data_IF_618675962176
#
_entry.id   IF_618675962176
#
_cell.length_a   1.000
_cell.length_b   1.000
_cell.length_c   1.000
_cell.angle_alpha   90.00
_cell.angle_beta   90.00
_cell.angle_gamma   90.00
#
_symmetry.space_group_name_H-M   'P 1'
#
loop_
_entity.id
_entity.type
_entity.pdbx_description
1 polymer ?
#
# COMPACT_ATOMS: atom_id res chain seq x y z
N UNK A 1 9.19 -12.99 -6.87
CA UNK A 1 8.57 -11.49 -6.46
C UNK A 1 9.28 -10.76 -5.68
N UNK A 2 9.58 -9.65 -5.99
CA UNK A 2 10.51 -8.20 -5.51
C UNK A 2 9.43 -8.00 -4.47
N UNK A 3 10.41 -7.71 -3.04
CA UNK A 3 9.56 -7.75 -1.53
C UNK A 3 9.32 -5.70 -1.89
N UNK A 4 8.66 -5.78 -0.91
CA UNK A 4 8.01 -4.37 -0.69
C UNK A 4 9.16 -3.16 -0.74
N UNK A 5 10.07 -3.57 0.24
CA UNK A 5 11.49 -3.15 0.80
C UNK A 5 12.08 -2.67 -1.12
N UNK A 6 12.44 -3.36 -1.95
CA UNK A 6 12.88 -3.90 -2.95
C UNK A 6 12.24 -2.50 -3.94
N UNK A 7 10.93 -2.81 -4.12
CA UNK A 7 10.25 -1.72 -5.00
C UNK A 7 10.18 -0.14 -4.30
N UNK A 8 9.98 -0.20 -2.94
CA UNK A 8 10.36 1.32 -2.11
C UNK A 8 11.89 1.48 -2.92
N UNK A 9 12.87 0.53 -2.35
CA UNK A 9 14.09 1.23 -2.50
C UNK A 9 14.84 1.84 -4.02
N UNK A 10 13.58 1.06 -4.93
CA UNK A 10 13.55 1.06 -6.58
C UNK A 10 13.00 2.51 -6.77
N UNK A 11 11.98 2.74 -6.48
CA UNK A 11 10.93 3.88 -6.83
C UNK A 11 10.74 5.36 -5.99
N UNK A 12 11.36 5.18 -4.72
CA UNK A 12 10.90 6.05 -3.42
C UNK A 12 12.21 6.33 -2.88
N UNK A 13 12.45 7.66 -3.02
CA UNK A 13 13.64 8.34 -2.31
C UNK A 13 13.17 8.83 -0.71
N UNK A 14 12.01 8.96 -0.60
CA UNK A 14 11.85 9.71 0.86
C UNK A 14 10.58 8.44 1.48
N UNK A 15 10.41 7.58 1.02
CA UNK A 15 9.52 6.52 1.33
C UNK A 15 9.92 4.98 1.88
N UNK A 16 9.42 4.56 3.27
CA UNK A 16 9.99 3.73 3.71
C UNK A 16 8.79 2.21 3.92
N UNK A 17 9.18 1.19 3.93
CA UNK A 17 8.17 -0.23 4.07
C UNK A 17 6.99 0.27 5.52
N UNK A 18 7.84 0.44 6.24
CA UNK A 18 7.39 0.63 7.59
C UNK A 18 6.16 1.87 7.40
N UNK A 19 6.80 2.47 6.73
CA UNK A 19 5.45 3.84 6.38
C UNK A 19 4.54 3.41 6.05
N UNK A 20 4.90 2.60 4.53
CA UNK A 20 3.88 2.21 3.86
C UNK A 20 3.07 1.09 4.99
N UNK A 21 3.10 0.19 5.89
CA UNK A 21 2.19 -0.59 6.09
C UNK A 21 1.38 0.20 6.65
N UNK A 22 1.86 1.20 7.61
CA UNK A 22 1.19 2.33 8.85
C UNK A 22 0.22 3.00 8.48
N UNK A 23 0.51 3.42 7.32
CA UNK A 23 -0.64 3.68 6.07
C UNK A 23 -1.66 3.41 6.03
N UNK A 24 -1.52 1.98 5.35
CA UNK A 24 -2.73 1.23 5.07
C UNK A 24 -2.93 1.09 6.22
N UNK A 25 -2.71 0.66 7.33
CA UNK A 25 -3.37 0.01 9.04
C UNK A 25 -4.18 1.31 9.10
N UNK A 26 -3.32 2.70 9.07
CA UNK A 26 -4.01 3.87 10.12
C UNK A 26 -5.38 3.95 8.57
N UNK A 27 -5.57 3.68 6.96
CA UNK A 27 -6.93 3.67 6.44
C UNK A 27 -7.55 3.10 6.85
N UNK A 28 -7.19 1.23 6.92
CA UNK A 28 -8.15 0.00 8.00
C UNK A 28 -9.09 0.93 8.91
N UNK A 29 -8.50 1.24 9.44
CA UNK A 29 -8.94 2.16 10.79
C UNK A 29 -10.06 2.78 10.87
N UNK A 30 -10.52 3.63 9.46
CA UNK A 30 -11.43 4.28 9.20
C UNK A 30 -12.33 3.76 8.32
N UNK A 31 -12.14 2.35 7.63
CA UNK A 31 -12.93 1.56 7.12
C UNK A 31 -12.33 0.99 6.02
N UNK A 32 -12.92 -0.30 5.52
CA UNK A 32 -13.09 -0.74 3.96
C UNK A 32 -12.28 0.33 3.40
N UNK A 33 -11.38 0.10 2.20
CA UNK A 33 -10.92 1.28 1.47
C UNK A 33 -10.86 0.18 -0.25
N UNK A 34 -10.47 0.86 -1.34
CA UNK A 34 -10.23 0.58 -2.31
C UNK A 34 -8.62 0.97 -2.52
N UNK A 35 -8.16 0.27 -3.55
CA UNK A 35 -7.02 0.65 -4.00
C UNK A 35 -6.59 2.14 -4.85
N UNK A 36 -7.89 2.50 -5.68
CA UNK A 36 -8.17 3.69 -5.86
C UNK A 36 -7.95 5.11 -5.27
N UNK A 37 -8.58 4.64 -3.84
CA UNK A 37 -8.54 5.69 -2.88
C UNK A 37 -6.94 6.04 -2.17
N UNK A 38 -6.43 4.81 -1.96
CA UNK A 38 -4.87 4.52 -1.58
C UNK A 38 -3.99 5.61 -2.53
N UNK A 39 -4.02 5.50 -3.55
CA UNK A 39 -3.29 5.87 -4.66
C UNK A 39 -2.74 7.60 -4.42
N UNK A 40 -3.87 8.54 -4.61
CA UNK A 40 -3.46 10.13 -4.37
C UNK A 40 -2.98 9.90 -2.53
N UNK A 41 -3.23 9.10 -1.79
CA UNK A 41 -2.45 9.37 -0.29
C UNK A 41 -0.89 8.94 -0.40
N UNK A 42 -0.75 8.34 -1.51
CA UNK A 42 0.42 7.65 -1.55
C UNK A 42 1.33 8.84 -1.80
N UNK A 43 0.99 8.72 -3.23
CA UNK A 43 0.96 10.24 -4.05
C UNK A 43 1.26 11.72 -3.63
N UNK A 44 0.45 11.92 -2.62
CA UNK A 44 0.99 12.66 -1.40
C UNK A 44 1.95 13.11 -0.79
N UNK A 45 2.39 11.69 -0.14
CA UNK A 45 3.55 11.63 0.77
C UNK A 45 4.95 11.57 -0.27
N UNK A 46 5.01 10.91 -1.18
CA UNK A 46 5.77 10.75 -2.68
C UNK A 46 5.48 11.75 -3.43
N UNK A 47 5.56 13.01 -4.08
CA UNK A 47 4.93 13.40 -5.25
C UNK A 47 5.54 13.21 -6.57
N UNK A 48 6.99 12.27 -6.33
CA UNK A 48 7.88 12.13 -7.46
C UNK A 48 7.23 10.69 -8.03
N UNK A 49 6.26 10.04 -7.27
CA UNK A 49 5.56 8.65 -7.76
C UNK A 49 4.44 9.29 -8.56
N UNK A 50 4.71 8.49 -9.99
CA UNK A 50 3.53 8.23 -10.97
C UNK A 50 2.49 7.56 -10.64
N UNK A 51 1.36 7.34 -10.82
CA UNK A 51 -0.07 6.54 -10.92
C UNK A 51 0.62 4.99 -10.71
N UNK A 52 1.47 4.92 -11.88
CA UNK A 52 1.64 3.16 -11.72
C UNK A 52 2.56 2.99 -10.69
N UNK A 53 3.97 3.71 -10.52
CA UNK A 53 4.46 3.39 -9.11
C UNK A 53 3.85 3.44 -7.89
N UNK A 54 2.71 4.41 -7.86
CA UNK A 54 2.02 3.91 -6.61
C UNK A 54 1.02 2.89 -6.40
N UNK A 55 0.82 2.41 -7.19
CA UNK A 55 -0.35 0.86 -7.51
C UNK A 55 0.33 0.10 -7.31
N UNK A 56 1.84 0.15 -7.95
CA UNK A 56 2.63 -1.16 -7.66
C UNK A 56 3.42 -0.93 -6.44
N UNK A 57 3.44 0.06 -5.30
CA UNK A 57 3.75 -0.11 -4.27
C UNK A 57 2.41 -0.68 -3.03
N UNK A 58 1.09 -0.02 -3.04
CA UNK A 58 0.03 -0.49 -2.83
C UNK A 58 -0.27 -1.92 -2.96
N UNK A 59 -0.20 -2.13 -4.38
CA UNK A 59 -0.58 -3.49 -4.50
C UNK A 59 0.47 -4.24 -3.80
N UNK A 60 1.79 -4.24 -3.76
CA UNK A 60 3.23 -5.14 -3.14
C UNK A 60 3.10 -4.64 -1.98
N UNK A 61 2.36 -3.83 -1.23
CA UNK A 61 2.02 -4.24 0.34
C UNK A 61 0.52 -4.84 0.51
N UNK A 62 -0.23 -4.68 -0.09
CA UNK A 62 -1.20 -5.41 0.23
C UNK A 62 -0.99 -6.77 0.05
N UNK A 63 -0.23 -6.94 -0.64
CA UNK A 63 -0.17 -8.77 -1.18
C UNK A 63 0.68 -9.07 0.51
N UNK A 64 1.53 -8.37 0.78
CA UNK A 64 2.30 -8.62 2.02
C UNK A 64 1.34 -9.13 3.50
N UNK A 65 0.37 -8.19 3.38
CA UNK A 65 -0.48 -8.16 4.46
C UNK A 65 -0.88 -8.71 4.31
N UNK A 66 -1.87 -9.17 2.89
CA UNK A 66 -2.92 -10.53 2.74
C UNK A 66 -2.02 -11.79 3.28
N UNK A 67 -0.89 -11.91 2.83
CA UNK A 67 -0.02 -13.01 3.27
C UNK A 67 0.04 -13.26 4.34
N UNK A 68 0.19 -12.27 5.60
CA UNK A 68 0.46 -11.98 6.98
C UNK A 68 -0.83 -12.47 7.67
N UNK A 69 -2.15 -12.13 6.71
CA UNK A 69 -3.44 -12.35 7.28
C UNK A 69 -3.91 -11.24 8.53
N UNK A 70 -3.30 -9.91 7.95
CA UNK A 70 -3.78 -9.01 8.51
C UNK A 70 -4.93 -8.22 7.94
N UNK A 71 -4.79 -8.47 6.90
CA UNK A 71 -5.94 -7.78 6.07
C UNK A 71 -6.56 -9.12 5.10
N UNK A 72 -8.07 -8.42 4.67
CA UNK A 72 -8.58 -9.35 3.21
C UNK A 72 -8.34 -8.52 1.86
N UNK A 73 -8.42 -9.16 0.85
CA UNK A 73 -8.88 -8.50 0.14
C UNK A 73 -10.23 -9.03 -1.02
N UNK A 74 -11.59 -8.33 -1.77
CA UNK A 74 -12.29 -9.01 -2.49
C UNK A 74 -12.04 -8.01 -3.22
N UNK A 75 -11.87 -8.40 -4.83
CA UNK A 75 -11.31 -7.68 -5.58
C UNK A 75 -10.50 -6.75 -5.43
N UNK A 76 -10.88 -5.55 -6.23
CA UNK A 76 -9.92 -4.31 -5.90
C UNK A 76 -10.42 -3.57 -4.15
N UNK A 77 -11.42 -3.79 -2.81
CA UNK A 77 -11.82 -3.53 -1.89
C UNK A 77 -10.93 -4.12 -0.93
N UNK A 78 -10.22 -3.49 0.01
CA UNK A 78 -9.57 -4.12 0.87
C UNK A 78 -10.45 -3.93 2.62
N UNK A 79 -9.99 -4.85 3.01
CA UNK A 79 -10.74 -4.93 4.48
C UNK A 79 -9.95 -5.47 5.60
N UNK A 80 -10.12 -4.97 6.89
CA UNK A 80 -9.23 -5.75 7.93
C UNK A 80 -9.49 -7.23 8.14
N UNK A 81 -8.52 -7.63 8.24
CA UNK A 81 -8.98 -9.60 8.68
C UNK A 81 -9.93 -9.34 10.03
N UNK A 82 -11.25 -10.00 9.55
CA UNK A 82 -11.49 -10.87 10.49
C UNK A 82 -11.08 -11.56 11.80
#
# INVERSE_FOLDING_TARGET
MASLQYIIDTICANFTEKAMYELMRARLNQGPFTIAEILPVIQNKDRSLDSGSAKMLAEAALEILVQQGDVRMEGDCVYPAG
#
